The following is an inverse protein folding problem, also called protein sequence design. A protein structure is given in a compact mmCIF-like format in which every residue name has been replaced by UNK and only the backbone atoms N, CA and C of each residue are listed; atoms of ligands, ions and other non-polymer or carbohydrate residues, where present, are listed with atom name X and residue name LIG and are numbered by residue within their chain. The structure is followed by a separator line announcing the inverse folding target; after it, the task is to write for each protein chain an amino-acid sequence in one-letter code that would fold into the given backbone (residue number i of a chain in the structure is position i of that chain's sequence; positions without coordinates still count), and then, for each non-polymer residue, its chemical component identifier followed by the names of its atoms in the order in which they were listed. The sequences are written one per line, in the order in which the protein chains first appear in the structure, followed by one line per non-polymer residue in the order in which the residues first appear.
data_IF_781163565403
#
_entry.id   IF_781163565403
#
_cell.length_a   1.000
_cell.length_b   1.000
_cell.length_c   1.000
_cell.angle_alpha   90.00
_cell.angle_beta   90.00
_cell.angle_gamma   90.00
#
_symmetry.space_group_name_H-M   'P 1'
#
loop_
_entity.id
_entity.type
_entity.pdbx_description
1 polymer ?
#
# COMPACT_ATOMS: atom_id res chain seq x y z
N UNK A 1 -5.48 -20.83 -10.38
CA UNK A 1 -4.62 -19.94 -9.89
C UNK A 1 -3.86 -19.03 -10.96
N UNK A 2 -4.18 -18.04 -11.01
CA UNK A 2 -2.65 -16.86 -11.97
C UNK A 2 -1.71 -16.99 -11.58
N UNK A 3 -0.97 -17.76 -11.73
CA UNK A 3 0.72 -18.29 -11.73
C UNK A 3 1.23 -16.97 -11.69
N UNK A 4 1.13 -15.99 -12.21
CA UNK A 4 1.77 -14.30 -12.10
C UNK A 4 0.63 -13.65 -10.78
N UNK A 5 -0.67 -14.17 -10.12
CA UNK A 5 -0.44 -13.49 -8.74
C UNK A 5 0.30 -14.10 -7.72
N UNK A 6 0.22 -15.21 -7.97
CA UNK A 6 1.48 -16.17 -7.02
C UNK A 6 2.74 -15.89 -6.90
N UNK A 7 3.54 -15.37 -8.16
CA UNK A 7 4.39 -15.23 -8.15
C UNK A 7 4.69 -13.72 -7.63
N UNK A 8 4.50 -13.00 -8.49
CA UNK A 8 4.16 -11.67 -7.77
C UNK A 8 3.97 -11.44 -5.94
N UNK A 9 3.46 -12.30 -5.13
CA UNK A 9 3.34 -12.17 -3.91
C UNK A 9 4.37 -12.46 -3.47
N UNK A 10 5.10 -13.57 -3.98
CA UNK A 10 6.48 -14.18 -3.87
C UNK A 10 7.36 -13.35 -3.52
N UNK A 11 7.40 -12.77 -5.19
CA UNK A 11 8.11 -11.33 -5.00
C UNK A 11 8.38 -10.25 -3.80
N UNK A 12 6.85 -9.88 -3.56
CA UNK A 12 6.41 -8.67 -2.82
C UNK A 12 7.45 -9.33 -1.46
N UNK A 13 7.36 -10.57 -0.78
CA UNK A 13 7.70 -11.48 0.40
C UNK A 13 9.21 -11.57 0.10
N UNK A 14 9.95 -11.52 -0.57
CA UNK A 14 11.00 -11.32 -0.87
C UNK A 14 11.77 -10.30 -0.90
N UNK A 15 11.49 -9.29 -1.41
CA UNK A 15 11.85 -7.72 -1.45
C UNK A 15 11.67 -7.40 0.44
N UNK A 16 10.33 -7.79 0.73
CA UNK A 16 10.49 -7.34 2.07
C UNK A 16 11.16 -8.17 3.19
N UNK A 17 11.56 -9.44 2.56
CA UNK A 17 12.22 -9.97 3.72
C UNK A 17 13.85 -9.55 3.69
N UNK A 18 13.95 -9.03 2.50
CA UNK A 18 15.71 -8.31 2.42
C UNK A 18 15.89 -6.99 3.14
N UNK A 19 14.55 -6.65 3.22
CA UNK A 19 14.86 -4.91 4.13
C UNK A 19 14.05 -4.83 5.13
N UNK A 20 13.76 -6.02 5.73
CA UNK A 20 12.69 -5.02 6.65
C UNK A 20 12.76 -6.40 7.79
N UNK A 21 12.87 -6.10 9.33
CA UNK A 21 12.77 -7.35 10.28
C UNK A 21 11.76 -7.76 10.75
N UNK A 22 11.43 -9.28 11.28
CA UNK A 22 10.65 -9.75 12.02
C UNK A 22 9.25 -9.82 11.12
N UNK A 23 9.90 -10.11 9.95
CA UNK A 23 8.80 -10.02 8.50
C UNK A 23 7.68 -11.09 8.92
N UNK A 24 6.17 -11.05 8.98
CA UNK A 24 5.30 -12.24 9.06
C UNK A 24 4.43 -11.67 7.64
N UNK A 25 3.38 -12.77 7.51
CA UNK A 25 2.56 -12.78 6.27
C UNK A 25 1.59 -13.67 6.40
N UNK A 26 0.45 -13.53 5.50
CA UNK A 26 -0.24 -14.14 5.20
C UNK A 26 -1.25 -13.95 4.27
N UNK A 27 -1.11 -14.91 3.28
CA UNK A 27 -1.95 -15.19 1.96
C UNK A 27 -3.37 -15.60 2.26
N UNK A 28 -4.09 -15.08 1.67
CA UNK A 28 -5.70 -15.84 1.51
C UNK A 28 -6.01 -15.78 0.24
N UNK A 29 -6.54 -16.82 -0.88
CA UNK A 29 -6.49 -16.83 -2.05
C UNK A 29 -7.90 -17.48 -2.03
N UNK A 30 -8.80 -16.86 -3.03
CA UNK A 30 -10.03 -17.57 -3.12
C UNK A 30 -10.52 -17.37 -4.96
N UNK A 31 -10.68 -18.17 -5.43
CA UNK A 31 -11.77 -17.70 -6.67
C UNK A 31 -11.92 -16.40 -7.39
N UNK A 32 -12.41 -15.40 -6.48
CA UNK A 32 -12.76 -14.18 -6.40
C UNK A 32 -11.94 -13.10 -6.09
N UNK A 33 -10.86 -13.71 -5.14
CA UNK A 33 -9.78 -12.31 -4.78
C UNK A 33 -8.29 -13.05 -4.16
N UNK A 34 -7.50 -12.69 -4.43
CA UNK A 34 -5.84 -13.35 -3.78
C UNK A 34 -6.13 -11.89 -3.00
N UNK A 35 -5.32 -12.19 -1.84
CA UNK A 35 -5.00 -11.42 -0.73
C UNK A 35 -3.71 -11.36 -0.46
N UNK A 36 -2.35 -10.73 0.21
CA UNK A 36 -1.46 -11.05 0.66
C UNK A 36 -1.39 -9.66 1.73
N UNK A 37 -1.50 -9.78 3.41
CA UNK A 37 -0.99 -8.73 4.32
C UNK A 37 0.42 -9.62 4.74
N UNK A 38 1.15 -8.66 4.66
CA UNK A 38 2.71 -8.39 5.96
C UNK A 38 2.63 -7.23 6.13
N UNK A 39 3.63 -7.74 7.64
CA UNK A 39 3.42 -6.99 8.66
C UNK A 39 5.65 -7.25 8.98
N UNK A 40 6.32 -6.02 9.12
CA UNK A 40 7.50 -6.30 8.90
C UNK A 40 8.11 -4.85 9.90
N UNK A 41 9.36 -4.61 10.37
CA UNK A 41 9.43 -3.88 10.93
C UNK A 41 10.94 -2.99 10.54
N UNK A 42 10.81 -2.02 10.42
CA UNK A 42 12.22 -0.84 9.77
C UNK A 42 12.68 -0.08 10.90
N UNK A 43 13.30 -0.36 11.38
CA UNK A 43 13.97 0.17 13.21
C UNK A 43 12.92 0.67 14.11
N UNK A 44 12.94 1.74 14.51
CA UNK A 44 11.58 2.26 14.82
C UNK A 44 9.49 2.09 14.63
N UNK A 45 10.23 1.80 13.32
CA UNK A 45 8.38 1.74 12.49
C UNK A 45 8.25 0.20 12.08
N UNK A 46 6.88 0.41 12.57
CA UNK A 46 6.37 -0.89 11.98
C UNK A 46 5.91 -0.82 10.60
N UNK A 47 5.79 -1.33 9.83
CA UNK A 47 5.64 -1.59 8.58
C UNK A 47 4.48 -2.72 7.69
N UNK A 48 3.15 -2.05 7.36
CA UNK A 48 1.92 -2.86 6.84
C UNK A 48 2.08 -3.03 5.26
N UNK A 49 1.74 -3.97 5.32
CA UNK A 49 1.90 -4.03 3.53
C UNK A 49 0.51 -5.12 3.24
N UNK A 50 -0.44 -4.39 2.29
CA UNK A 50 -1.24 -4.99 1.82
C UNK A 50 -1.45 -5.36 0.19
N UNK A 51 -1.42 -5.95 -0.46
CA UNK A 51 -1.99 -6.46 -1.45
C UNK A 51 -2.57 -7.38 -2.11
N UNK A 52 -3.60 -6.82 -2.33
CA UNK A 52 -4.98 -7.27 -2.77
C UNK A 52 -5.23 -7.42 -4.51
N UNK A 53 -5.48 -8.48 -5.36
CA UNK A 53 -6.24 -8.79 -5.98
C UNK A 53 -7.63 -9.17 -6.16
N UNK A 54 -8.92 -8.25 -6.82
CA UNK A 54 -10.20 -8.19 -6.63
C UNK A 54 -10.60 -7.81 -7.89
N UNK A 55 -11.46 -8.77 -8.64
CA UNK A 55 -12.59 -7.69 -9.78
C UNK A 55 -11.83 -7.37 -10.98
N UNK A 56 -10.42 -8.20 -11.65
CA UNK A 56 -9.11 -7.52 -11.98
C UNK A 56 -8.35 -6.62 -11.77
N UNK A 57 -8.27 -6.00 -10.44
CA UNK A 57 -8.24 -4.95 -10.28
C UNK A 57 -6.61 -5.01 -8.92
N UNK A 58 -5.76 -4.58 -9.37
CA UNK A 58 -4.81 -4.19 -8.30
C UNK A 58 -5.43 -3.20 -7.32
N UNK A 59 -5.00 -3.48 -5.66
CA UNK A 59 -5.47 -2.40 -4.77
C UNK A 59 -4.27 -2.95 -3.85
N UNK A 60 -3.79 -2.00 -3.34
CA UNK A 60 -2.94 -1.77 -2.21
C UNK A 60 -2.95 -1.19 -1.36
N UNK A 61 -2.35 -1.37 -0.09
CA UNK A 61 -1.99 -0.54 0.86
C UNK A 61 -0.58 -0.23 1.69
N UNK A 62 0.37 0.25 1.90
CA UNK A 62 1.62 0.15 2.43
C UNK A 62 1.61 1.35 2.98
N UNK A 63 1.93 1.04 5.08
CA UNK A 63 2.08 1.88 5.78
C UNK A 63 3.59 2.02 6.40
N UNK A 64 3.39 2.95 7.10
CA UNK A 64 4.50 3.13 8.27
C UNK A 64 4.30 3.80 9.35
N UNK A 65 4.44 3.27 10.64
CA UNK A 65 3.73 3.24 11.72
C UNK A 65 4.74 3.28 12.45
N UNK A 66 5.09 4.63 13.66
CA UNK A 66 5.69 4.29 14.61
C UNK A 66 4.53 4.93 16.09
N UNK A 67 4.40 3.66 16.75
CA UNK A 67 3.42 3.22 17.23
C UNK A 67 2.20 2.86 16.35
N UNK A 68 1.37 3.59 17.12
CA UNK A 68 0.44 4.15 17.04
C UNK A 68 -0.49 4.88 15.81
N UNK A 69 0.75 5.82 15.34
CA UNK A 69 1.12 7.57 14.41
C UNK A 69 1.17 6.75 12.97
N UNK A 70 0.17 6.94 12.19
CA UNK A 70 0.55 6.70 10.58
C UNK A 70 1.37 8.03 10.45
N UNK A 71 3.03 7.64 10.23
CA UNK A 71 3.93 8.67 9.15
C UNK A 71 3.62 8.43 8.14
N UNK A 72 3.42 7.57 7.23
CA UNK A 72 2.90 7.47 5.76
C UNK A 72 2.15 6.67 5.24
N UNK A 73 1.20 6.48 4.56
CA UNK A 73 0.68 5.64 4.23
C UNK A 73 -0.05 6.01 2.58
N UNK A 74 0.33 5.13 1.83
CA UNK A 74 0.34 4.98 0.62
C UNK A 74 -0.67 4.13 -0.23
N UNK A 75 -2.01 4.37 -0.63
CA UNK A 75 -2.92 3.81 -0.99
C UNK A 75 -4.03 4.09 -2.67
N UNK A 76 -4.58 3.17 -3.35
CA UNK A 76 -5.31 3.63 -4.59
C UNK A 76 -6.88 3.40 -3.82
N UNK A 77 -7.18 3.23 -2.83
CA UNK A 77 -8.65 2.84 -2.55
C UNK A 77 -9.29 4.41 -3.05
N UNK A 78 -10.62 3.97 -3.24
CA UNK A 78 -11.72 5.31 -3.42
C UNK A 78 -11.29 6.61 -2.18
N UNK A 79 -10.95 7.56 -2.13
CA UNK A 79 -11.12 8.54 -1.24
C UNK A 79 -11.56 9.38 -1.78
N UNK A 80 -12.62 10.41 -1.20
CA UNK A 80 -13.16 11.55 -2.03
C UNK A 80 -12.38 12.42 -1.76
N UNK A 81 -11.44 12.82 -0.89
CA UNK A 81 -10.04 13.71 -1.17
C UNK A 81 -9.53 13.69 -2.19
N UNK A 82 -9.03 12.67 -2.08
CA UNK A 82 -8.34 12.50 -3.44
C UNK A 82 -8.77 12.40 -4.64
N UNK A 83 -10.12 12.22 -4.82
CA UNK A 83 -11.00 12.94 -6.22
C UNK A 83 -11.25 14.48 -6.26
N UNK A 84 -11.25 14.74 -5.19
CA UNK A 84 -11.52 16.34 -5.09
C UNK A 84 -9.79 16.98 -5.62
N UNK A 85 -8.56 16.73 -4.80
CA UNK A 85 -7.74 17.13 -5.44
C UNK A 85 -7.64 16.62 -7.05
N UNK A 86 -8.01 15.49 -8.03
CA UNK A 86 -7.81 15.01 -9.32
C UNK A 86 -8.42 16.44 -10.28
N UNK A 87 -9.99 16.12 -9.09
CA UNK A 87 -10.69 16.96 -10.37
C UNK A 87 -11.57 18.13 -10.13
N UNK A 88 -10.97 18.58 -8.96
CA UNK A 88 -11.33 19.89 -8.19
C UNK A 88 -12.74 19.69 -7.65
N UNK A 89 -13.70 18.19 -7.78
CA UNK A 89 -14.73 18.23 -7.45
C UNK A 89 -15.10 16.84 -6.90
N UNK A 90 -15.84 16.76 -5.93
CA UNK A 90 -16.59 15.07 -5.68
C UNK A 90 -17.75 15.29 -6.43
N UNK A 91 -17.16 14.17 -7.69
CA UNK A 91 -18.50 13.86 -8.81
C UNK A 91 -19.06 12.26 -8.36
N UNK A 92 -20.34 12.37 -8.21
CA UNK A 92 -20.61 10.72 -8.01
C UNK A 92 -20.04 9.80 -9.54
N UNK A 93 -19.80 10.49 -10.27
CA UNK A 93 -18.87 9.32 -11.58
C UNK A 93 -17.89 8.92 -11.33
N UNK A 94 -17.05 10.00 -10.09
CA UNK A 94 -15.80 9.31 -9.81
C UNK A 94 -15.71 8.31 -8.58
N UNK A 95 -17.03 8.46 -7.97
CA UNK A 95 -17.05 7.69 -6.10
C UNK A 95 -16.10 6.47 -6.67
N UNK A 96 -16.23 5.27 -7.21
CA UNK A 96 -15.26 4.14 -7.43
C UNK A 96 -13.96 4.31 -7.81
N UNK A 97 -13.45 5.34 -8.28
CA UNK A 97 -12.15 5.49 -8.80
C UNK A 97 -11.04 5.26 -7.58
N UNK A 98 -10.09 4.33 -7.91
CA UNK A 98 -8.97 4.07 -7.60
C UNK A 98 -7.73 4.98 -7.61
N UNK A 99 -7.22 6.42 -7.21
CA UNK A 99 -6.73 7.22 -7.54
C UNK A 99 -5.55 6.49 -6.25
N UNK A 100 -4.52 6.56 -6.98
CA UNK A 100 -3.49 6.28 -5.72
C UNK A 100 -3.14 7.10 -5.38
N UNK A 101 -2.54 7.85 -3.79
CA UNK A 101 -2.29 8.63 -3.10
C UNK A 101 -1.59 8.28 -1.95
N UNK A 102 -0.97 9.28 -1.17
CA UNK A 102 -0.11 9.03 -0.06
C UNK A 102 -0.98 9.88 0.93
N UNK A 103 -1.18 9.01 2.52
CA UNK A 103 -1.68 10.42 3.23
C UNK A 103 -0.43 10.56 4.17
N UNK A 104 -0.35 11.74 4.73
CA UNK A 104 0.86 11.53 5.60
C UNK A 104 -0.18 12.44 7.36
N UNK A 105 1.01 12.83 8.34
CA UNK A 105 0.55 13.47 9.52
C UNK A 105 -0.85 12.37 10.39
N UNK A 106 -0.64 11.60 10.24
CA UNK A 106 -2.02 11.13 10.87
C UNK A 106 -2.78 10.91 10.09
N UNK A 107 -2.77 11.01 8.54
CA UNK A 107 -3.74 11.30 7.53
C UNK A 107 -4.43 12.13 7.06
N UNK A 108 -3.84 13.62 8.27
CA UNK A 108 -4.48 14.63 8.03
C UNK A 108 -4.07 15.73 6.86
N UNK A 109 -2.90 14.89 5.96
CA UNK A 109 -2.53 15.45 4.62
C UNK A 109 -2.50 14.43 3.99
N UNK A 110 -3.40 14.52 2.11
CA UNK A 110 -3.28 14.18 1.91
C UNK A 110 -2.44 14.29 0.32
N UNK A 111 -2.12 13.85 -0.62
CA UNK A 111 -0.87 14.10 -2.03
C UNK A 111 -1.71 13.14 -2.84
N UNK A 112 -1.88 12.81 -4.02
CA UNK A 112 -1.49 12.56 -5.17
C UNK A 112 -0.46 11.88 -5.90
N UNK A 113 -0.47 10.60 -5.81
CA UNK A 113 0.82 9.93 -6.64
C UNK A 113 0.78 9.18 -7.60
N UNK A 114 1.64 8.69 -8.14
CA UNK A 114 1.82 7.78 -9.65
C UNK A 114 1.26 6.10 -8.54
N UNK A 115 0.63 5.33 -9.25
CA UNK A 115 1.50 3.96 -8.62
C UNK A 115 1.99 3.41 -8.01
N UNK A 116 1.83 3.04 -6.41
CA UNK A 116 3.32 2.61 -5.93
C UNK A 116 3.23 1.11 -6.18
N UNK A 117 4.68 0.58 -6.44
CA UNK A 117 4.65 -0.54 -6.08
C UNK A 117 5.62 -1.31 -5.06
N UNK A 118 5.68 -1.91 -4.50
CA UNK A 118 6.15 -2.67 -2.88
C UNK A 118 7.78 -2.00 -3.20
N UNK A 119 8.63 -2.07 -4.38
CA UNK A 119 10.03 -1.88 -4.45
C UNK A 119 10.17 -0.30 -4.11
N UNK A 120 8.73 0.55 -5.14
CA UNK A 120 9.30 2.34 -4.79
C UNK A 120 8.61 2.14 -3.59
N UNK A 121 8.08 1.73 -2.71
CA UNK A 121 8.20 1.60 -1.41
C UNK A 121 8.85 1.72 -0.46
N UNK A 122 9.96 0.70 -0.57
CA UNK A 122 10.87 0.18 0.15
C UNK A 122 11.65 1.08 0.12
N UNK A 123 12.17 1.47 -1.73
CA UNK A 123 13.25 2.94 -1.66
C UNK A 123 12.51 4.42 -0.82
N UNK A 124 11.42 4.23 -1.16
CA UNK A 124 10.51 5.22 -0.09
C UNK A 124 11.09 4.95 1.26
N UNK A 125 10.80 4.08 2.19
CA UNK A 125 10.90 4.23 3.33
C UNK A 125 12.32 4.43 3.93
N UNK A 126 13.37 3.79 2.88
CA UNK A 126 15.17 3.98 2.80
C UNK A 126 15.40 5.52 3.09
N UNK A 127 14.88 6.11 1.76
CA UNK A 127 15.58 7.71 1.63
C UNK A 127 14.61 8.37 2.41
N UNK A 128 13.44 8.59 3.09
CA UNK A 128 13.01 9.01 3.79
C UNK A 128 12.82 9.27 5.33
N UNK A 129 13.45 7.30 6.03
CA UNK A 129 13.20 7.34 7.20
C UNK A 129 14.83 6.50 7.62
N UNK A 130 15.64 7.00 6.79
CA UNK A 130 17.59 6.53 7.32
C UNK A 130 18.03 7.56 8.20
N UNK A 131 17.28 9.20 8.28
CA UNK A 131 17.67 10.24 8.72
C UNK A 131 17.90 10.22 9.78
#
# INVERSE_FOLDING_TARGET
MDTKITDHFADIVKITQINFQQVSYTIDTTPKRAILRLEGQYRQYRILITELFSDELRKYRYYVLRDDWVEAGFDNSPDPRAIRLKYGRIGKEYANEYIPHLHQDDKNQLSLTEEMTVSDFVDWVKTNLDK
#
